data_IF_484085482224
#
_entry.id   IF_484085482224
#
_cell.length_a   1.000
_cell.length_b   1.000
_cell.length_c   1.000
_cell.angle_alpha   90.00
_cell.angle_beta   90.00
_cell.angle_gamma   90.00
#
_symmetry.space_group_name_H-M   'P 1'
#
loop_
_entity.id
_entity.type
_entity.pdbx_description
1 polymer ?
#
# COMPACT_ATOMS: atom_id res chain seq x y z
N UNK A 1 23.61 12.09 -11.87
CA UNK A 1 22.71 10.74 -11.99
C UNK A 1 22.14 11.06 -10.49
N UNK A 2 20.70 10.89 -10.13
CA UNK A 2 20.28 10.77 -8.78
C UNK A 2 20.36 9.53 -8.71
N UNK A 3 21.68 9.51 -6.79
CA UNK A 3 21.66 8.38 -6.40
C UNK A 3 20.86 8.06 -5.70
N UNK A 4 19.93 6.85 -5.55
CA UNK A 4 19.28 6.43 -4.64
C UNK A 4 19.69 6.54 -3.58
N UNK A 5 19.52 7.23 -1.80
CA UNK A 5 20.07 6.59 -1.14
C UNK A 5 19.01 5.79 -0.26
N UNK A 6 19.78 4.52 -0.04
CA UNK A 6 19.15 3.35 0.78
C UNK A 6 19.53 3.39 2.18
N UNK A 7 18.56 3.61 3.05
CA UNK A 7 19.14 3.65 4.56
C UNK A 7 18.38 2.18 5.42
N UNK A 8 18.93 1.49 6.03
CA UNK A 8 18.36 0.83 7.28
C UNK A 8 18.61 1.12 8.42
N UNK A 9 17.38 0.76 9.39
CA UNK A 9 17.58 1.16 10.66
C UNK A 9 17.62 2.59 11.07
N UNK A 10 17.93 2.96 12.04
CA UNK A 10 17.77 4.16 12.83
C UNK A 10 18.30 5.55 12.58
N UNK A 11 16.79 5.96 11.68
CA UNK A 11 17.43 7.50 11.16
C UNK A 11 16.45 8.45 12.01
N UNK A 12 16.64 9.40 12.40
CA UNK A 12 16.32 10.18 13.08
C UNK A 12 14.95 11.14 11.82
N UNK A 13 14.00 11.70 12.62
CA UNK A 13 13.28 12.56 11.14
C UNK A 13 13.98 13.81 11.02
N UNK A 14 15.02 14.50 11.77
CA UNK A 14 16.20 15.22 11.57
C UNK A 14 17.14 15.04 10.48
N UNK A 15 17.78 13.97 10.78
CA UNK A 15 18.14 13.57 10.02
C UNK A 15 17.60 13.00 8.73
N UNK A 16 16.47 12.66 8.34
CA UNK A 16 15.81 12.85 6.81
C UNK A 16 15.67 13.22 6.24
N UNK A 17 15.54 14.64 7.33
CA UNK A 17 15.29 16.02 5.94
C UNK A 17 16.72 16.55 4.51
N UNK A 18 17.78 15.77 5.30
CA UNK A 18 19.27 16.11 4.64
C UNK A 18 19.40 15.17 3.77
N UNK A 19 18.62 14.39 3.58
CA UNK A 19 19.35 12.63 2.56
C UNK A 19 18.13 13.18 1.02
N UNK A 20 17.05 13.59 1.24
CA UNK A 20 16.99 13.93 0.08
C UNK A 20 17.18 15.59 -0.25
N UNK A 21 17.90 16.35 0.48
CA UNK A 21 18.81 17.53 -0.50
C UNK A 21 19.46 16.95 -0.96
N UNK A 22 20.19 16.08 -0.99
CA UNK A 22 21.40 15.42 -1.31
C UNK A 22 21.22 14.53 -2.94
N UNK A 23 19.98 13.60 -2.75
CA UNK A 23 19.79 13.07 -3.71
C UNK A 23 17.97 12.82 -4.32
N UNK A 24 17.45 14.24 -4.05
CA UNK A 24 16.19 13.96 -4.43
C UNK A 24 15.23 12.62 -4.16
N UNK A 25 15.74 11.24 -3.95
CA UNK A 25 14.86 10.45 -4.02
C UNK A 25 15.21 9.76 -2.82
N UNK A 26 14.52 8.80 -1.59
CA UNK A 26 14.89 8.28 -0.98
C UNK A 26 14.04 6.77 -0.72
N UNK A 27 14.88 5.49 -0.44
CA UNK A 27 14.19 3.96 -0.28
C UNK A 27 15.02 4.22 0.80
N UNK A 28 13.67 3.89 2.32
CA UNK A 28 13.66 3.24 3.16
C UNK A 28 13.57 1.69 3.48
N UNK A 29 14.08 0.99 4.36
CA UNK A 29 14.07 -0.34 4.13
C UNK A 29 14.45 -0.65 5.31
N UNK A 30 13.52 -1.71 6.08
CA UNK A 30 13.83 -2.47 7.51
C UNK A 30 13.15 -3.43 7.78
N UNK A 31 13.61 -4.31 8.21
CA UNK A 31 12.93 -5.24 9.07
C UNK A 31 12.77 -5.37 10.61
N UNK A 32 13.05 -3.99 11.18
CA UNK A 32 11.92 -3.98 12.11
C UNK A 32 12.07 -2.71 12.26
N UNK A 33 10.75 -2.24 12.06
CA UNK A 33 9.76 -0.94 12.16
C UNK A 33 10.11 -0.20 13.72
N UNK A 34 10.83 -0.25 14.21
CA UNK A 34 11.62 0.99 15.37
C UNK A 34 11.72 1.72 14.76
N UNK A 35 12.10 2.42 13.81
CA UNK A 35 11.99 3.28 12.94
C UNK A 35 10.54 4.48 13.00
N UNK A 36 9.26 3.86 12.83
CA UNK A 36 8.48 4.26 13.05
C UNK A 36 7.99 5.10 14.31
N UNK A 37 8.52 4.28 15.40
CA UNK A 37 8.44 4.74 16.71
C UNK A 37 9.44 6.07 16.71
N UNK A 38 10.44 6.33 16.05
CA UNK A 38 11.15 7.34 16.21
C UNK A 38 10.03 8.90 15.61
N UNK A 39 9.54 8.22 14.22
CA UNK A 39 8.23 9.21 14.26
C UNK A 39 7.20 9.94 14.97
N UNK A 40 6.66 8.69 16.05
CA UNK A 40 5.87 8.56 16.67
C UNK A 40 5.66 10.00 18.14
N UNK A 41 7.63 10.32 17.92
CA UNK A 41 7.91 11.57 18.66
C UNK A 41 8.65 10.75 20.18
N UNK A 42 9.18 9.80 20.22
CA UNK A 42 10.05 9.31 20.38
C UNK A 42 11.34 10.33 21.14
N UNK A 43 11.65 10.63 20.48
CA UNK A 43 12.73 11.60 20.71
C UNK A 43 12.59 13.16 20.37
N UNK A 44 11.09 13.58 20.28
CA UNK A 44 10.95 14.97 20.27
C UNK A 44 10.01 15.83 20.89
N UNK A 45 9.84 15.75 22.08
CA UNK A 45 9.26 15.58 23.15
C UNK A 45 7.54 15.55 22.80
N UNK A 46 7.27 14.46 22.47
CA UNK A 46 6.37 13.94 22.26
C UNK A 46 5.33 14.41 20.70
N UNK A 47 6.38 15.17 19.86
CA UNK A 47 5.53 16.05 19.03
C UNK A 47 5.70 15.27 17.82
N UNK A 48 4.61 14.56 17.37
CA UNK A 48 5.42 13.74 15.98
C UNK A 48 5.52 14.67 14.77
N UNK A 49 6.71 14.63 13.74
CA UNK A 49 6.93 15.60 12.46
C UNK A 49 6.86 14.05 11.69
N UNK A 50 5.67 14.01 10.59
CA UNK A 50 5.05 13.50 9.61
C UNK A 50 5.26 14.06 8.23
N UNK A 51 5.30 15.63 8.61
CA UNK A 51 5.10 16.04 7.16
C UNK A 51 5.99 15.73 5.78
N UNK A 52 6.98 15.56 6.39
CA UNK A 52 8.35 15.14 5.40
C UNK A 52 7.38 14.03 4.75
N UNK A 53 7.11 12.95 5.19
CA UNK A 53 6.65 12.02 4.57
C UNK A 53 5.14 11.65 4.33
N UNK A 54 4.69 12.76 4.68
CA UNK A 54 3.43 12.46 3.74
C UNK A 54 3.43 13.48 2.60
N UNK A 55 4.50 14.58 2.70
CA UNK A 55 5.00 15.40 1.43
C UNK A 55 5.47 14.59 0.26
N UNK A 56 6.32 14.11 0.84
CA UNK A 56 7.23 12.70 0.12
C UNK A 56 6.19 11.86 -0.79
N UNK A 57 5.41 11.17 -0.19
CA UNK A 57 4.71 10.57 -1.24
C UNK A 57 4.02 11.19 -2.30
N UNK A 58 3.45 12.60 -2.30
CA UNK A 58 3.16 13.20 -3.53
C UNK A 58 3.79 14.27 -4.09
N UNK A 59 5.38 13.95 -3.64
CA UNK A 59 6.11 14.82 -4.68
C UNK A 59 6.38 16.17 -4.33
N UNK A 60 5.95 17.06 -2.88
CA UNK A 60 4.99 17.91 -2.97
C UNK A 60 6.60 18.73 -2.06
N UNK A 61 6.52 19.96 -2.50
CA UNK A 61 7.45 20.67 -1.83
C UNK A 61 7.53 20.86 -0.42
N UNK A 62 8.54 20.25 0.31
CA UNK A 62 9.26 20.75 2.04
C UNK A 62 9.79 21.62 1.91
N UNK A 63 9.39 22.85 3.30
CA UNK A 63 10.18 23.39 3.51
C UNK A 63 10.64 23.38 5.12
N UNK A 64 11.85 23.05 5.70
CA UNK A 64 11.68 23.69 7.48
C UNK A 64 12.76 24.61 7.38
N UNK A 65 12.40 25.23 8.40
CA UNK A 65 12.55 26.25 8.93
C UNK A 65 12.65 26.24 10.61
N UNK A 66 13.95 26.22 10.75
CA UNK A 66 14.25 25.96 12.20
C UNK A 66 15.55 27.51 12.59
N UNK A 67 15.02 27.71 13.74
CA UNK A 67 15.43 29.14 14.62
C UNK A 67 17.15 28.90 14.44
N UNK A 68 17.22 27.78 14.54
CA UNK A 68 18.81 27.67 14.59
C UNK A 68 19.99 26.66 12.96
N UNK A 69 19.31 27.03 12.26
CA UNK A 69 19.78 26.09 10.93
C UNK A 69 19.30 26.77 9.84
N UNK A 70 19.92 26.78 8.74
CA UNK A 70 19.55 27.58 7.57
C UNK A 70 18.55 26.46 7.13
N UNK A 71 17.59 27.09 6.51
CA UNK A 71 16.24 26.92 5.84
C UNK A 71 16.71 25.57 4.94
N UNK A 72 15.75 24.19 4.95
CA UNK A 72 15.96 23.49 3.73
C UNK A 72 14.78 23.65 3.06
N UNK A 73 14.91 23.84 2.13
CA UNK A 73 13.76 23.59 0.79
C UNK A 73 13.98 22.31 -0.16
N UNK A 74 13.04 21.18 0.16
CA UNK A 74 13.45 20.40 -0.91
C UNK A 74 12.21 20.27 -1.75
N UNK A 75 12.64 20.69 -3.50
CA UNK A 75 11.77 20.66 -4.22
C UNK A 75 11.76 19.04 -4.55
N UNK A 76 10.19 18.33 -4.78
CA UNK A 76 9.66 17.18 -5.14
C UNK A 76 10.40 15.84 -4.42
N UNK A 77 10.59 16.23 -2.94
CA UNK A 77 11.36 14.71 -2.11
C UNK A 77 10.03 13.74 -3.01
N UNK A 78 10.92 12.58 -3.35
CA UNK A 78 9.79 11.16 -3.37
C UNK A 78 10.58 9.76 -2.33
N UNK A 79 9.42 9.25 -1.65
CA UNK A 79 10.16 8.37 -0.36
C UNK A 79 9.85 7.36 -0.85
N UNK A 80 10.01 6.51 -0.65
CA UNK A 80 9.97 5.30 -0.38
C UNK A 80 10.10 4.08 0.50
N UNK A 81 9.12 3.40 1.32
CA UNK A 81 9.28 3.08 2.83
C UNK A 81 9.02 1.65 2.82
N UNK A 82 9.68 0.83 2.67
CA UNK A 82 9.53 -0.76 2.93
C UNK A 82 9.78 -1.65 4.30
N UNK A 83 9.16 -1.52 5.12
CA UNK A 83 8.85 -2.29 6.21
C UNK A 83 8.16 -3.55 6.52
N UNK A 84 9.44 -4.38 7.01
CA UNK A 84 8.89 -5.94 7.54
C UNK A 84 9.16 -5.76 9.41
N UNK A 85 7.83 -5.95 10.04
CA UNK A 85 7.31 -6.00 11.48
C UNK A 85 7.00 -7.19 12.16
N UNK A 86 6.98 -7.02 13.13
CA UNK A 86 6.49 -8.30 13.85
C UNK A 86 4.87 -8.09 14.21
N UNK A 87 3.90 -8.35 14.56
CA UNK A 87 2.26 -8.33 15.07
C UNK A 87 2.43 -7.29 15.86
N UNK A 88 2.98 -7.54 16.87
CA UNK A 88 2.87 -6.64 18.19
C UNK A 88 3.33 -4.94 17.94
N UNK A 89 4.74 -4.79 16.98
CA UNK A 89 4.41 -3.44 16.76
C UNK A 89 3.92 -2.98 15.75
N UNK A 90 3.27 -3.89 14.66
CA UNK A 90 2.17 -3.48 13.79
C UNK A 90 0.88 -3.06 14.17
N UNK A 91 0.18 -3.50 15.58
CA UNK A 91 -0.74 -3.68 16.80
C UNK A 91 -0.41 -2.08 17.09
N UNK A 92 0.51 -1.41 17.44
CA UNK A 92 1.21 0.02 18.14
C UNK A 92 0.82 0.59 17.29
N UNK A 93 1.48 0.45 15.71
CA UNK A 93 1.01 1.43 14.58
C UNK A 93 0.22 1.41 14.20
N UNK A 94 -0.85 0.59 13.66
CA UNK A 94 -2.58 0.80 13.25
C UNK A 94 -3.22 1.44 14.63
N UNK A 95 -3.31 1.02 15.54
CA UNK A 95 -4.18 1.98 16.62
C UNK A 95 -3.41 3.10 17.32
N UNK A 96 -1.75 3.39 16.80
CA UNK A 96 -1.47 5.15 17.11
C UNK A 96 -2.55 6.14 16.54
N UNK A 97 -2.83 6.92 17.53
CA UNK A 97 -4.11 7.85 17.10
C UNK A 97 -3.54 9.08 16.02
N UNK A 98 -2.11 9.23 15.87
CA UNK A 98 -1.42 10.57 14.88
C UNK A 98 -1.39 9.87 14.11
N UNK A 99 -0.98 8.36 13.70
CA UNK A 99 -0.94 7.75 12.46
C UNK A 99 -2.27 7.89 11.55
N UNK A 100 -3.16 7.21 12.21
CA UNK A 100 -4.18 7.46 11.98
C UNK A 100 -4.75 8.35 11.62
N UNK A 101 -4.45 9.66 12.14
CA UNK A 101 -5.15 11.20 12.20
C UNK A 101 -4.64 11.73 10.98
N UNK A 102 -3.22 11.66 11.09
CA UNK A 102 -2.35 11.99 9.88
C UNK A 102 -2.87 11.64 8.13
N UNK A 103 -3.44 10.12 8.58
CA UNK A 103 -3.27 9.19 7.61
C UNK A 103 -1.91 8.56 6.78
N UNK A 104 -0.77 9.04 7.52
CA UNK A 104 0.03 8.05 7.32
C UNK A 104 -0.33 6.94 7.29
N UNK A 105 -0.62 5.52 7.82
CA UNK A 105 -0.93 4.41 7.73
C UNK A 105 -1.88 4.15 6.67
N UNK A 106 -2.39 5.09 5.75
CA UNK A 106 -3.72 4.99 4.91
C UNK A 106 -2.73 4.88 3.61
N UNK A 107 -0.86 5.16 3.89
CA UNK A 107 -0.79 5.29 2.44
C UNK A 107 0.10 4.29 2.36
N UNK A 108 0.28 3.28 3.04
CA UNK A 108 0.93 1.12 3.21
C UNK A 108 0.39 0.39 2.40
N UNK A 109 0.75 -0.31 1.61
CA UNK A 109 0.25 -1.67 1.33
C UNK A 109 0.66 -2.38 2.00
N UNK A 110 -0.45 -3.32 2.82
CA UNK A 110 -0.01 -4.36 3.58
C UNK A 110 -0.13 -5.06 2.95
N UNK A 111 0.91 -6.16 3.93
CA UNK A 111 1.10 -7.51 3.51
C UNK A 111 1.14 -8.40 4.59
N UNK A 112 0.19 -9.80 4.93
CA UNK A 112 0.38 -10.63 5.60
C UNK A 112 0.33 -11.90 5.41
N UNK A 113 1.63 -12.71 5.18
CA UNK A 113 1.83 -13.76 4.31
C UNK A 113 1.70 -14.85 5.77
N UNK A 114 1.28 -16.12 4.87
CA UNK A 114 0.71 -17.14 5.68
C UNK A 114 2.01 -17.63 6.09
N UNK A 115 2.39 -17.91 7.25
CA UNK A 115 3.60 -18.59 7.77
C UNK A 115 4.20 -19.37 7.29
N UNK A 116 4.92 -20.19 6.99
CA UNK A 116 5.39 -21.65 6.47
C UNK A 116 5.73 -22.06 7.27
N UNK A 117 6.33 -21.59 8.65
CA UNK A 117 7.06 -22.48 9.91
C UNK A 117 6.30 -24.20 10.31
N UNK A 118 7.09 -25.21 10.41
CA UNK A 118 6.61 -26.68 10.62
C UNK A 118 6.82 -26.99 8.86
N UNK A 119 6.86 -26.05 8.20
CA UNK A 119 6.73 -26.98 6.79
C UNK A 119 8.23 -26.57 6.11
N UNK A 120 8.97 -26.06 6.28
CA UNK A 120 10.35 -25.39 5.94
C UNK A 120 11.42 -26.30 5.98
N UNK A 121 12.08 -26.29 4.33
CA UNK A 121 13.30 -27.25 4.25
C UNK A 121 14.52 -26.90 4.87
N UNK A 122 15.24 -27.71 5.11
CA UNK A 122 16.93 -27.24 5.20
C UNK A 122 17.70 -26.84 4.19
N UNK A 123 17.23 -27.78 3.25
CA UNK A 123 18.22 -27.66 1.92
C UNK A 123 17.27 -27.34 0.81
N UNK A 124 17.50 -26.19 0.45
CA UNK A 124 16.58 -25.54 -0.53
C UNK A 124 17.32 -25.55 -2.14
N UNK A 125 16.79 -25.29 -3.20
CA UNK A 125 17.86 -25.03 -4.16
C UNK A 125 17.68 -23.84 -4.26
N UNK A 126 19.36 -23.58 -4.76
CA UNK A 126 20.08 -22.13 -5.12
C UNK A 126 18.96 -20.81 -6.47
N UNK A 127 18.65 -20.12 -6.72
CA UNK A 127 17.88 -19.53 -7.07
C UNK A 127 19.42 -19.81 -8.68
N UNK A 128 18.88 -19.46 -9.78
CA UNK A 128 19.89 -19.90 -10.62
C UNK A 128 20.31 -18.97 -11.25
N UNK A 129 21.48 -19.27 -11.80
CA UNK A 129 22.02 -17.46 -12.06
C UNK A 129 21.86 -16.68 -13.13
N UNK A 130 21.05 -16.88 -14.11
CA UNK A 130 20.32 -16.45 -15.19
C UNK A 130 19.05 -15.52 -14.72
N UNK A 131 18.44 -16.35 -13.43
CA UNK A 131 16.76 -15.69 -12.70
C UNK A 131 17.53 -14.50 -12.25
N UNK A 132 19.14 -14.28 -11.29
CA UNK A 132 19.59 -13.33 -11.00
C UNK A 132 20.00 -12.12 -11.56
N UNK A 133 20.77 -12.70 -13.21
CA UNK A 133 21.33 -11.87 -13.89
C UNK A 133 20.11 -11.05 -14.21
N UNK A 134 18.85 -11.17 -14.92
CA UNK A 134 17.92 -10.88 -15.45
C UNK A 134 17.18 -9.80 -14.61
N UNK A 135 16.91 -10.43 -13.77
CA UNK A 135 16.52 -9.46 -12.51
C UNK A 135 17.15 -8.31 -12.23
N UNK A 136 18.81 -8.43 -12.26
CA UNK A 136 19.48 -7.57 -11.88
C UNK A 136 19.40 -6.62 -13.22
N UNK A 137 19.41 -6.99 -14.60
CA UNK A 137 19.41 -6.26 -15.48
C UNK A 137 17.98 -5.38 -15.87
N UNK A 138 17.26 -5.98 -15.08
CA UNK A 138 15.69 -5.16 -15.51
C UNK A 138 16.31 -4.16 -14.06
N UNK A 139 16.36 -3.73 -12.78
CA UNK A 139 16.00 -2.93 -12.20
C UNK A 139 17.60 -1.70 -12.68
N UNK A 140 18.42 -2.25 -13.29
CA UNK A 140 19.55 -1.62 -14.21
C UNK A 140 18.98 -0.25 -15.11
N UNK A 141 17.87 -1.38 -15.91
CA UNK A 141 17.14 -0.38 -17.02
C UNK A 141 16.05 0.76 -16.25
N UNK A 142 15.71 -0.03 -15.35
CA UNK A 142 14.59 1.03 -14.56
C UNK A 142 15.32 2.04 -13.99
N UNK A 143 16.18 1.98 -13.33
CA UNK A 143 17.12 3.07 -12.83
C UNK A 143 17.91 3.94 -13.77
N UNK A 144 18.45 3.73 -15.19
CA UNK A 144 18.35 3.93 -15.77
C UNK A 144 17.61 4.82 -16.74
N UNK A 145 16.28 4.38 -16.46
CA UNK A 145 15.04 5.35 -17.24
C UNK A 145 15.13 6.48 -16.49
N UNK A 146 15.15 7.58 -17.99
CA UNK A 146 14.89 8.78 -17.45
C UNK A 146 13.50 9.51 -16.83
N UNK A 147 12.52 9.06 -15.78
CA UNK A 147 11.32 8.86 -15.68
C UNK A 147 11.17 10.16 -14.94
N UNK A 148 12.36 10.99 -14.68
CA UNK A 148 12.06 12.37 -13.39
C UNK A 148 11.76 13.39 -14.23
N UNK A 149 12.55 13.75 -14.79
CA UNK A 149 12.80 14.98 -15.56
C UNK A 149 13.54 15.38 -16.69
N UNK A 150 12.27 15.30 -17.65
CA UNK A 150 13.01 16.09 -19.25
C UNK A 150 13.18 17.60 -19.32
N UNK A 151 14.30 18.42 -19.31
CA UNK A 151 14.28 19.80 -19.27
C UNK A 151 12.82 20.34 -17.65
N UNK A 152 13.21 20.53 -17.47
CA UNK A 152 12.54 20.98 -16.02
C UNK A 152 10.78 20.22 -15.61
N UNK A 153 10.67 19.72 -16.70
CA UNK A 153 8.83 19.19 -17.20
C UNK A 153 8.47 17.92 -16.29
N UNK A 154 7.67 18.14 -15.84
CA UNK A 154 6.99 16.77 -15.22
C UNK A 154 6.77 15.72 -16.31
N UNK A 155 6.63 14.46 -16.75
CA UNK A 155 6.55 13.49 -17.44
C UNK A 155 5.18 12.80 -17.01
N UNK A 156 4.42 12.71 -17.41
CA UNK A 156 3.05 12.01 -17.57
C UNK A 156 2.81 10.95 -17.96
N UNK A 157 2.41 9.58 -17.65
CA UNK A 157 2.37 8.24 -18.06
C UNK A 157 0.56 8.48 -18.47
N UNK A 158 -0.02 8.05 -20.05
CA UNK A 158 -1.52 8.26 -20.65
C UNK A 158 -2.25 7.01 -20.59
N UNK A 159 -3.18 6.98 -20.01
CA UNK A 159 -3.85 5.32 -20.41
C UNK A 159 -4.07 5.63 -22.20
N UNK A 160 -4.49 4.65 -22.27
CA UNK A 160 -4.91 4.64 -23.52
C UNK A 160 -6.63 4.65 -23.57
N UNK A 161 -7.53 4.39 -24.65
CA UNK A 161 -9.05 5.36 -24.22
C UNK A 161 -9.95 3.45 -23.61
N UNK A 162 -9.64 2.16 -23.96
CA UNK A 162 -9.96 1.46 -23.14
C UNK A 162 -9.35 1.45 -21.43
N UNK A 163 -8.38 1.65 -21.47
CA UNK A 163 -7.76 1.25 -19.79
C UNK A 163 -8.20 2.68 -19.12
N UNK A 164 -8.53 3.71 -20.05
CA UNK A 164 -9.12 4.98 -19.35
C UNK A 164 -10.89 4.54 -18.95
N UNK A 165 -11.61 4.18 -19.69
CA UNK A 165 -13.03 3.76 -19.40
C UNK A 165 -12.79 2.79 -18.75
N UNK A 166 -12.05 1.49 -18.80
CA UNK A 166 -12.35 0.75 -17.02
C UNK A 166 -11.97 1.02 -15.97
N UNK A 167 -10.68 2.22 -15.81
CA UNK A 167 -10.53 2.84 -14.40
C UNK A 167 -12.06 3.86 -13.89
N UNK A 168 -12.30 4.33 -15.07
CA UNK A 168 -13.34 5.26 -14.80
C UNK A 168 -14.73 4.10 -14.34
N UNK A 169 -15.25 3.15 -14.92
CA UNK A 169 -16.15 2.25 -14.49
C UNK A 169 -15.38 2.09 -13.12
N UNK A 170 -14.18 1.18 -13.34
CA UNK A 170 -14.06 0.56 -11.57
C UNK A 170 -13.90 1.39 -10.79
N UNK A 171 -13.79 2.85 -10.65
CA UNK A 171 -13.75 3.77 -10.01
C UNK A 171 -15.06 4.22 -9.28
N UNK A 172 -15.93 4.47 -10.19
CA UNK A 172 -17.40 4.51 -9.87
C UNK A 172 -18.22 3.26 -9.61
N UNK A 173 -18.28 2.11 -9.81
CA UNK A 173 -18.89 1.19 -9.48
C UNK A 173 -18.24 0.21 -8.68
N UNK A 174 -16.92 0.70 -8.02
CA UNK A 174 -16.30 -0.42 -7.36
C UNK A 174 -15.74 0.15 -6.13
N UNK A 175 -14.92 1.03 -6.54
CA UNK A 175 -13.84 1.71 -5.46
C UNK A 175 -14.92 2.50 -4.39
N UNK A 176 -16.01 3.63 -5.42
CA UNK A 176 -16.39 4.21 -4.60
C UNK A 176 -17.59 3.71 -3.74
N UNK A 177 -18.67 2.63 -3.99
CA UNK A 177 -19.35 1.83 -3.48
C UNK A 177 -19.10 1.05 -2.03
N UNK A 178 -17.71 1.02 -2.48
CA UNK A 178 -17.30 -0.07 -1.38
C UNK A 178 -16.72 0.79 0.04
N UNK A 179 -15.99 2.15 -0.43
CA UNK A 179 -15.90 2.75 0.76
C UNK A 179 -17.26 3.47 2.31
N UNK A 180 -18.15 3.02 1.21
CA UNK A 180 -19.50 3.38 2.06
C UNK A 180 -19.60 1.59 3.06
N UNK A 181 -19.06 0.75 2.49
CA UNK A 181 -19.93 -0.64 2.18
C UNK A 181 -18.73 -1.63 3.39
N UNK A 182 -17.81 -2.51 2.55
CA UNK A 182 -17.05 -3.08 3.26
C UNK A 182 -15.42 -2.41 3.85
N UNK A 183 -14.95 -1.29 2.97
CA UNK A 183 -14.45 -0.20 3.40
C UNK A 183 -14.60 0.93 4.66
N UNK A 184 -15.91 0.87 4.84
CA UNK A 184 -16.73 1.62 5.64
C UNK A 184 -15.70 2.13 6.98
N UNK A 185 -15.03 0.97 7.57
CA UNK A 185 -14.02 1.26 8.73
C UNK A 185 -12.90 2.03 8.40
N UNK A 186 -12.30 1.69 7.13
CA UNK A 186 -10.96 2.21 6.43
C UNK A 186 -11.31 3.31 5.33
N UNK A 187 -12.12 3.79 5.70
CA UNK A 187 -12.06 4.80 4.64
C UNK A 187 -11.06 5.74 4.31
N UNK A 188 -10.04 6.00 5.01
CA UNK A 188 -8.79 6.83 5.17
C UNK A 188 -7.68 6.32 4.07
N UNK A 189 -7.95 4.99 4.62
CA UNK A 189 -7.17 3.98 3.43
C UNK A 189 -7.89 3.94 2.09
N UNK A 190 -9.05 3.49 2.28
CA UNK A 190 -10.23 3.20 1.20
C UNK A 190 -9.66 4.60 -0.11
N UNK A 191 -10.18 5.77 0.56
CA UNK A 191 -10.34 7.13 0.12
C UNK A 191 -8.70 7.63 -0.76
N UNK A 192 -7.50 6.49 -0.57
CA UNK A 192 -6.41 6.55 -1.38
C UNK A 192 -5.89 5.23 -2.02
N UNK A 193 -6.84 4.35 -1.96
CA UNK A 193 -6.97 3.29 -2.63
C UNK A 193 -6.81 3.18 -4.65
N UNK A 194 -7.54 4.33 -4.90
CA UNK A 194 -7.28 4.95 -6.37
C UNK A 194 -6.49 5.01 -6.93
N UNK A 195 -5.70 5.73 -5.71
CA UNK A 195 -4.07 6.19 -6.19
C UNK A 195 -3.00 5.44 -6.08
N UNK A 196 -3.58 3.89 -4.93
CA UNK A 196 -2.76 2.99 -5.01
C UNK A 196 -2.51 2.10 -7.00
N UNK A 197 -3.43 2.02 -6.85
CA UNK A 197 -4.03 1.54 -8.30
C UNK A 197 -3.13 2.19 -9.37
N UNK A 198 -3.29 3.38 -9.69
CA UNK A 198 -2.59 4.01 -10.45
C UNK A 198 -0.97 4.11 -10.24
N UNK A 199 -0.42 4.08 -9.22
CA UNK A 199 0.94 3.86 -9.06
C UNK A 199 1.83 2.44 -9.55
N UNK A 200 0.22 1.44 -8.90
CA UNK A 200 1.01 0.25 -9.40
C UNK A 200 0.66 0.35 -10.98
N UNK A 201 0.14 0.18 -11.70
CA UNK A 201 -0.15 0.82 -13.15
C UNK A 201 1.44 1.14 -13.69
N UNK A 202 1.34 2.32 -13.04
CA UNK A 202 2.76 2.93 -13.66
C UNK A 202 4.25 2.34 -13.43
N UNK A 203 4.56 1.57 -12.13
CA UNK A 203 4.96 0.37 -11.96
C UNK A 203 5.68 -0.42 -13.13
N UNK A 204 3.98 -0.97 -13.00
CA UNK A 204 4.12 -2.19 -14.31
C UNK A 204 4.22 -1.49 -15.45
N UNK A 205 3.70 -0.87 -15.83
CA UNK A 205 3.93 -0.47 -17.25
C UNK A 205 5.75 0.12 -17.48
N UNK A 206 5.84 0.72 -16.94
CA UNK A 206 7.66 0.85 -16.74
C UNK A 206 8.61 -0.69 -16.53
N UNK A 207 7.77 -1.59 -15.91
CA UNK A 207 8.34 -2.95 -16.08
C UNK A 207 8.57 -3.62 -17.56
N UNK A 208 6.70 -3.43 -17.79
CA UNK A 208 6.98 -4.12 -19.10
C UNK A 208 7.76 -3.23 -20.61
N UNK A 209 7.77 -1.67 -20.22
CA UNK A 209 8.29 -1.35 -21.31
C UNK A 209 9.97 -1.74 -21.30
N UNK A 210 10.29 -1.66 -20.09
CA UNK A 210 12.18 -2.10 -19.70
C UNK A 210 12.06 -3.36 -20.49
N UNK A 211 11.17 -4.13 -20.28
CA UNK A 211 11.47 -5.27 -20.33
C UNK A 211 11.85 -5.89 -22.02
N UNK A 212 11.00 -5.08 -23.18
CA UNK A 212 10.45 -4.90 -24.38
C UNK A 212 11.47 -3.48 -24.69
N UNK A 213 12.30 -3.06 -24.13
CA UNK A 213 13.42 -1.91 -24.86
C UNK A 213 12.83 -0.26 -25.19
N UNK A 214 11.52 -0.20 -24.75
CA UNK A 214 10.52 1.01 -24.96
C UNK A 214 10.31 1.96 -24.17
N UNK A 215 10.44 2.92 -24.69
CA UNK A 215 9.96 4.61 -23.29
C UNK A 215 9.06 4.18 -22.41
N UNK A 216 8.80 4.38 -21.62
CA UNK A 216 7.23 4.48 -21.02
C UNK A 216 6.49 5.69 -21.14
N UNK A 217 7.25 7.16 -21.49
CA UNK A 217 6.05 8.25 -21.65
C UNK A 217 6.22 7.86 -23.47
N UNK A 218 6.34 7.17 -24.15
CA UNK A 218 5.81 7.32 -25.59
C UNK A 218 4.93 6.34 -25.59
N UNK A 219 4.82 5.99 -24.86
CA UNK A 219 3.92 4.63 -25.08
C UNK A 219 2.63 4.62 -23.95
N UNK A 220 1.61 4.29 -24.31
CA UNK A 220 0.14 4.31 -23.34
C UNK A 220 -0.08 3.08 -22.34
N UNK A 221 -0.50 3.26 -21.22
CA UNK A 221 -0.37 2.31 -20.11
C UNK A 221 -2.04 1.45 -21.01
N UNK A 222 -1.53 0.55 -21.30
CA UNK A 222 -2.90 -0.73 -21.85
C UNK A 222 -3.80 -1.00 -21.08
N UNK A 223 -5.19 -1.26 -20.92
CA UNK A 223 -5.84 -2.13 -20.06
C UNK A 223 -5.48 -3.44 -19.91
N UNK A 224 -4.84 -3.73 -20.48
CA UNK A 224 -4.06 -5.61 -19.60
C UNK A 224 -3.22 -4.90 -18.66
N UNK A 225 -2.64 -3.99 -18.96
CA UNK A 225 -1.63 -2.80 -17.51
C UNK A 225 -2.76 -2.60 -16.08
N UNK A 226 -3.32 -2.30 -16.70
CA UNK A 226 -4.69 -1.98 -15.78
C UNK A 226 -5.07 -2.72 -15.05
N UNK A 227 -5.61 -4.23 -15.49
CA UNK A 227 -6.49 -5.35 -15.14
C UNK A 227 -5.31 -5.73 -14.22
N UNK A 228 -3.84 -6.02 -14.82
CA UNK A 228 -3.12 -6.62 -13.35
C UNK A 228 -2.79 -5.75 -12.47
N UNK A 229 -2.66 -4.57 -12.91
CA UNK A 229 -2.96 -3.61 -11.63
C UNK A 229 -4.06 -3.17 -10.17
N UNK A 230 -5.19 -3.95 -11.45
CA UNK A 230 -6.66 -3.64 -10.42
C UNK A 230 -5.86 -5.27 -9.58
N UNK A 231 -5.96 -6.34 -10.36
CA UNK A 231 -5.55 -7.59 -9.67
C UNK A 231 -4.55 -7.46 -8.28
N UNK A 232 -3.29 -6.97 -8.47
CA UNK A 232 -2.71 -6.68 -7.56
C UNK A 232 -3.35 -5.99 -6.25
N UNK A 233 -4.20 -5.00 -6.87
CA UNK A 233 -4.66 -3.93 -5.97
C UNK A 233 -5.49 -4.65 -4.91
N UNK A 234 -6.58 -5.13 -5.87
CA UNK A 234 -7.38 -6.36 -5.07
C UNK A 234 -6.92 -7.38 -3.85
N UNK A 235 -5.75 -7.79 -3.80
CA UNK A 235 -5.18 -8.31 -3.17
C UNK A 235 -4.80 -7.61 -1.75
N UNK A 236 -4.23 -6.28 -2.33
CA UNK A 236 -3.80 -5.48 -0.95
C UNK A 236 -5.35 -4.32 -0.60
N UNK A 237 -6.21 -4.40 -1.04
CA UNK A 237 -7.66 -4.13 -0.49
C UNK A 237 -7.85 -4.95 1.06
N UNK A 238 -8.07 -6.47 0.39
CA UNK A 238 -8.55 -7.45 1.41
C UNK A 238 -7.59 -7.28 2.65
N UNK A 239 -6.32 -7.18 2.19
CA UNK A 239 -4.66 -7.52 3.12
C UNK A 239 -5.23 -5.76 3.97
N UNK A 240 -5.39 -4.21 3.46
CA UNK A 240 -6.06 -3.34 4.51
C UNK A 240 -7.07 -3.91 4.89
N UNK A 241 -7.71 -4.25 4.93
CA UNK A 241 -9.34 -4.75 5.48
C UNK A 241 -9.14 -5.45 6.78
N UNK A 242 -8.08 -6.58 6.66
CA UNK A 242 -7.71 -7.38 7.81
C UNK A 242 -6.55 -6.60 8.45
N UNK A 243 -5.87 -5.57 8.04
CA UNK A 243 -5.16 -4.48 8.99
C UNK A 243 -5.42 -4.20 9.64
N UNK A 244 -6.82 -3.71 9.20
CA UNK A 244 -7.52 -2.01 9.84
C UNK A 244 -8.61 -3.05 10.77
N UNK A 245 -9.08 -4.75 10.66
CA UNK A 245 -9.94 -5.45 11.31
C UNK A 245 -8.64 -5.37 12.79
N UNK A 246 -7.76 -5.40 12.71
CA UNK A 246 -6.67 -5.90 14.07
C UNK A 246 -6.38 -4.80 15.32
N UNK A 247 -6.99 -3.31 14.59
CA UNK A 247 -6.89 -2.34 15.04
C UNK A 247 -8.53 -2.23 16.31
N UNK A 248 -8.49 -1.38 17.53
CA UNK A 248 -9.75 -1.06 18.18
C UNK A 248 -10.98 -1.61 17.32
N UNK A 249 -11.50 -2.17 16.39
CA UNK A 249 -12.56 -2.37 15.89
C UNK A 249 -13.22 -3.73 16.37
N UNK A 250 -14.01 -3.92 16.79
CA UNK A 250 -15.11 -4.18 16.89
C UNK A 250 -15.33 -5.15 15.53
N UNK A 251 -14.35 -7.13 15.73
CA UNK A 251 -14.23 -7.92 14.43
C UNK A 251 -15.66 -8.08 14.24
N UNK A 252 -16.41 -8.39 15.17
CA UNK A 252 -17.74 -9.53 15.16
C UNK A 252 -18.59 -8.47 13.99
N UNK A 253 -18.94 -6.98 14.33
CA UNK A 253 -19.27 -5.79 13.52
C UNK A 253 -18.94 -6.23 12.26
N UNK A 254 -17.65 -5.80 11.93
CA UNK A 254 -17.27 -5.42 10.65
C UNK A 254 -17.33 -7.01 10.08
N UNK A 255 -17.31 -8.44 10.62
CA UNK A 255 -18.02 -9.68 9.92
C UNK A 255 -19.01 -10.01 9.74
N UNK A 256 -20.04 -9.46 10.24
CA UNK A 256 -21.48 -9.20 10.25
C UNK A 256 -22.03 -8.34 9.05
N UNK A 257 -21.44 -6.85 9.21
CA UNK A 257 -21.60 -6.35 8.07
C UNK A 257 -20.99 -6.40 6.97
N UNK A 258 -20.10 -7.16 6.37
CA UNK A 258 -19.39 -7.73 5.31
C UNK A 258 -20.42 -9.18 4.60
N UNK A 259 -21.14 -10.03 5.61
CA UNK A 259 -22.06 -10.50 5.44
C UNK A 259 -22.97 -10.45 4.39
N UNK A 260 -23.93 -9.16 5.56
CA UNK A 260 -24.49 -8.61 5.15
C UNK A 260 -24.85 -7.70 3.65
N UNK A 261 -23.66 -6.78 3.55
CA UNK A 261 -23.64 -6.41 2.23
C UNK A 261 -23.46 -7.23 1.02
N UNK A 262 -22.68 -8.34 1.25
CA UNK A 262 -22.96 -9.60 0.31
C UNK A 262 -24.34 -9.70 -0.06
N UNK A 263 -24.47 -10.28 1.10
CA UNK A 263 -26.56 -11.08 0.62
C UNK A 263 -26.92 -9.62 -0.08
N UNK A 264 -26.97 -8.44 0.53
CA UNK A 264 -27.62 -7.41 0.08
C UNK A 264 -27.01 -7.27 -2.16
N UNK A 265 -25.83 -7.09 -1.82
CA UNK A 265 -25.55 -6.85 -3.11
C UNK A 265 -25.58 -7.63 -4.19
N UNK A 266 -25.93 -9.41 -3.72
CA UNK A 266 -26.33 -10.45 -4.70
C UNK A 266 -27.58 -10.62 -4.87
N UNK A 267 -28.41 -9.79 -4.08
CA UNK A 267 -29.57 -10.07 -4.08
C UNK A 267 -30.31 -11.11 -3.44
N UNK A 268 -29.60 -11.85 -2.37
CA UNK A 268 -29.71 -13.32 -2.15
C UNK A 268 -30.74 -13.25 -1.11
N UNK A 269 -31.97 -14.09 -1.43
CA UNK A 269 -33.26 -14.55 -0.61
C UNK A 269 -32.83 -15.83 0.28
N UNK A 270 -32.04 -16.99 -0.02
CA UNK A 270 -31.90 -17.77 0.33
C UNK A 270 -30.31 -18.55 -0.35
N UNK A 271 -29.71 -18.90 0.66
CA UNK A 271 -28.76 -19.88 0.62
C UNK A 271 -27.79 -20.48 1.22
N UNK A 272 -27.41 -21.51 1.35
CA UNK A 272 -26.65 -22.16 2.11
C UNK A 272 -25.53 -22.24 2.90
N UNK A 273 -25.47 -21.90 4.06
CA UNK A 273 -24.31 -21.28 4.94
C UNK A 273 -23.27 -21.37 4.06
N UNK A 274 -23.01 -22.71 3.68
CA UNK A 274 -21.70 -23.17 3.24
C UNK A 274 -21.13 -22.50 1.74
N UNK A 275 -22.75 -22.64 1.48
CA UNK A 275 -22.02 -21.25 -0.10
C UNK A 275 -22.01 -20.16 0.42
N UNK A 276 -22.64 -19.39 0.92
CA UNK A 276 -22.46 -17.88 1.82
C UNK A 276 -20.97 -18.24 1.98
N UNK A 277 -20.13 -18.66 2.63
CA UNK A 277 -19.22 -19.04 3.50
C UNK A 277 -18.41 -18.89 1.99
N UNK A 278 -18.41 -19.47 0.99
CA UNK A 278 -17.49 -19.58 0.10
C UNK A 278 -17.69 -17.60 -1.10
N UNK A 279 -18.75 -17.58 -0.87
CA UNK A 279 -19.11 -15.74 -1.38
C UNK A 279 -18.34 -15.09 -0.82
N UNK A 280 -18.49 -15.46 0.83
CA UNK A 280 -17.91 -14.23 1.76
C UNK A 280 -16.52 -14.56 2.08
N UNK A 281 -15.58 -15.65 1.76
CA UNK A 281 -14.45 -16.00 2.30
C UNK A 281 -13.23 -14.64 1.83
N UNK A 282 -12.75 -14.64 2.70
CA UNK A 282 -11.46 -13.52 2.71
C UNK A 282 -10.39 -13.43 3.80
N UNK A 283 -9.52 -12.62 4.25
CA UNK A 283 -8.70 -12.91 5.36
C UNK A 283 -9.06 -12.79 6.80
N UNK A 284 -10.66 -12.21 6.76
CA UNK A 284 -11.13 -11.52 7.86
C UNK A 284 -11.68 -12.86 8.59
N UNK A 285 -11.85 -13.69 7.76
CA UNK A 285 -12.52 -15.14 8.35
C UNK A 285 -11.19 -16.08 7.93
N UNK A 286 -11.07 -16.53 9.48
CA UNK A 286 -10.34 -17.61 9.61
C UNK A 286 -10.81 -18.95 9.24
N UNK A 287 -11.74 -19.41 9.54
CA UNK A 287 -12.26 -20.49 8.90
C UNK A 287 -13.82 -20.42 8.55
N UNK A 288 -14.43 -22.24 8.57
CA UNK A 288 -15.69 -21.96 8.47
C UNK A 288 -16.34 -21.56 9.92
N UNK A 289 -15.97 -21.97 10.95
CA UNK A 289 -16.58 -22.02 12.26
C UNK A 289 -16.15 -20.61 12.71
N UNK A 290 -15.54 -19.48 12.76
CA UNK A 290 -15.61 -18.54 12.83
C UNK A 290 -16.49 -17.55 11.97
N UNK A 291 -16.86 -17.92 11.12
CA UNK A 291 -18.08 -17.63 9.76
C UNK A 291 -19.49 -17.91 10.71
N UNK A 292 -19.69 -19.14 10.95
CA UNK A 292 -20.82 -19.45 11.71
C UNK A 292 -20.67 -18.66 13.34
N UNK A 293 -19.85 -18.48 13.81
CA UNK A 293 -20.18 -17.65 15.19
C UNK A 293 -20.45 -16.06 14.65
N UNK A 294 -19.92 -15.80 13.00
CA UNK A 294 -20.93 -14.50 12.23
C UNK A 294 -22.06 -14.63 12.35
N UNK A 295 -22.52 -15.45 11.85
CA UNK A 295 -24.06 -15.94 11.31
C UNK A 295 -25.15 -15.73 12.69
N UNK A 296 -24.21 -16.50 13.53
CA UNK A 296 -25.56 -16.82 14.75
C UNK A 296 -25.29 -15.28 15.52
N UNK A 297 -24.20 -14.92 15.39
CA UNK A 297 -24.57 -13.34 15.78
C UNK A 297 -25.53 -12.41 15.06
N UNK A 298 -25.50 -12.73 13.62
CA UNK A 298 -26.67 -12.44 12.98
C UNK A 298 -27.90 -12.56 13.21
N UNK A 299 -28.38 -13.59 13.26
CA UNK A 299 -29.51 -14.23 14.17
C UNK A 299 -30.18 -13.62 15.24
N UNK A 300 -29.01 -13.52 16.11
CA UNK A 300 -29.10 -12.91 17.23
C UNK A 300 -30.03 -11.35 16.90
N UNK A 301 -29.36 -10.91 15.94
CA UNK A 301 -29.47 -9.41 15.98
C UNK A 301 -31.16 -9.31 14.62
N UNK A 302 -31.79 -10.51 14.51
CA UNK A 302 -32.61 -10.93 13.62
C UNK A 302 -32.88 -10.53 12.17
N UNK A 303 -31.24 -10.74 11.79
CA UNK A 303 -31.05 -10.93 10.84
C UNK A 303 -30.83 -11.49 9.79
#
# INVERSE_FOLDING_TARGET
GSEMCIRDSDVTPESLVNLPEENGTLLMISDEAGMLGNFSGRYSNNVPNLDLLLKSWNGETYISDRATRASIVLKKPYMSICLACQPYVFDGMINNPVFRGSGLIARFMYCFPVSNIGSRKYDTQAVPESVFVNYKDLIYKLLGAKLTYHDEKELYLHFDAKAYGEFVDYYNNFIEPHLVTDMAFCKDWGGKYHGLILRLCGIIHCIKCALNGIEPVENHVTLDTLCNAIEIGEYFREQAIYAYSLGDVDLGTIKAERVLNKIRSKHITGIRQNDLYKLCRCTLFKNAADFAETMDMLEEYNY
#
